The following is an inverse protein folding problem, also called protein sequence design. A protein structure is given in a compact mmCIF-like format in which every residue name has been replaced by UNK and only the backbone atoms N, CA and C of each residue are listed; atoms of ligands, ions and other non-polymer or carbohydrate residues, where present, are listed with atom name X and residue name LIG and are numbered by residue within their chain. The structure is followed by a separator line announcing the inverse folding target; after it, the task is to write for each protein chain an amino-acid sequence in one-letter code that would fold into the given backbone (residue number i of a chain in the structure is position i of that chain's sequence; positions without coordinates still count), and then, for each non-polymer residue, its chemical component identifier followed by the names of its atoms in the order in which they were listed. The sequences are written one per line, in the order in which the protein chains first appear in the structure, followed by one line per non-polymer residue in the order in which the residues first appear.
data_IF_715989520628
#
_entry.id   IF_715989520628
#
_cell.length_a   1.000
_cell.length_b   1.000
_cell.length_c   1.000
_cell.angle_alpha   90.00
_cell.angle_beta   90.00
_cell.angle_gamma   90.00
#
_symmetry.space_group_name_H-M   'P 1'
#
loop_
_entity.id
_entity.type
_entity.pdbx_description
1 polymer ?
#
# COMPACT_ATOMS: atom_id res chain seq x y z
N UNK A 1 -31.29 -6.73 -6.98
CA UNK A 1 -31.57 -5.45 -6.71
C UNK A 1 -31.09 -4.43 -7.72
N UNK A 2 -31.95 -3.33 -8.30
CA UNK A 2 -31.26 -2.13 -8.76
C UNK A 2 -31.32 -1.26 -8.40
N UNK A 3 -29.91 -0.84 -8.53
CA UNK A 3 -29.94 0.62 -7.90
C UNK A 3 -30.58 1.58 -8.82
N UNK A 4 -31.45 2.72 -7.77
CA UNK A 4 -31.71 3.97 -8.48
C UNK A 4 -30.93 5.16 -7.91
N UNK A 5 -30.56 6.02 -8.92
CA UNK A 5 -29.92 7.50 -8.51
C UNK A 5 -31.22 8.02 -8.38
N UNK A 6 -31.28 9.03 -7.29
CA UNK A 6 -31.82 10.04 -6.75
C UNK A 6 -31.09 10.99 -6.82
N UNK A 7 -31.63 12.35 -7.37
CA UNK A 7 -31.72 13.82 -6.74
C UNK A 7 -32.16 14.08 -6.27
N UNK A 8 -31.48 14.44 -4.35
CA UNK A 8 -32.21 15.17 -3.91
C UNK A 8 -32.27 16.58 -3.77
N UNK A 9 -32.23 16.88 -5.27
CA UNK A 9 -32.80 18.63 -5.31
C UNK A 9 -33.47 18.58 -6.05
N UNK A 10 -33.88 17.69 -7.13
CA UNK A 10 -35.14 17.79 -7.95
C UNK A 10 -36.21 17.14 -7.39
N UNK A 11 -35.70 16.15 -6.37
CA UNK A 11 -36.54 14.70 -5.82
C UNK A 11 -37.22 14.10 -6.79
N UNK A 12 -36.22 13.62 -8.13
CA UNK A 12 -36.80 12.96 -9.43
C UNK A 12 -35.53 11.91 -9.40
N UNK A 13 -35.83 10.22 -9.98
CA UNK A 13 -35.17 8.98 -10.43
C UNK A 13 -34.89 9.90 -11.20
N UNK A 14 -33.27 9.47 -11.07
CA UNK A 14 -32.20 10.05 -13.11
C UNK A 14 -31.97 8.54 -13.45
N UNK A 15 -31.99 8.69 -14.75
CA UNK A 15 -31.35 7.36 -15.60
C UNK A 15 -29.77 7.91 -15.72
N UNK A 16 -28.88 6.34 -15.52
CA UNK A 16 -27.39 6.52 -15.87
C UNK A 16 -26.75 6.81 -16.47
N UNK A 17 -27.68 7.41 -17.98
CA UNK A 17 -27.29 7.92 -18.91
C UNK A 17 -27.65 9.34 -18.88
N UNK A 18 -28.26 9.93 -17.82
CA UNK A 18 -28.15 11.12 -17.31
C UNK A 18 -27.24 11.90 -16.64
N UNK A 19 -26.47 11.26 -16.13
CA UNK A 19 -25.25 11.48 -15.49
C UNK A 19 -24.13 11.83 -15.82
N UNK A 20 -23.52 13.28 -15.19
CA UNK A 20 -22.22 13.29 -15.66
C UNK A 20 -20.91 13.01 -14.68
N UNK A 21 -19.61 12.54 -15.24
CA UNK A 21 -18.58 12.33 -14.32
C UNK A 21 -17.92 13.72 -14.16
N UNK A 22 -17.72 14.28 -12.86
CA UNK A 22 -17.53 15.53 -12.29
C UNK A 22 -16.44 14.78 -11.55
N UNK A 23 -15.34 16.06 -11.50
CA UNK A 23 -13.30 15.83 -10.56
C UNK A 23 -13.82 16.77 -9.72
N UNK A 24 -14.35 16.58 -8.28
CA UNK A 24 -14.18 17.66 -7.52
C UNK A 24 -12.79 18.41 -7.63
N UNK A 25 -12.39 19.20 -7.51
CA UNK A 25 -10.81 20.28 -7.87
C UNK A 25 -11.05 20.91 -6.51
N UNK A 26 -12.10 21.86 -5.76
CA UNK A 26 -11.98 21.91 -4.61
C UNK A 26 -13.21 21.81 -3.68
N UNK A 27 -13.65 21.62 -2.49
CA UNK A 27 -14.74 21.74 -2.07
C UNK A 27 -16.04 22.36 -2.76
N UNK A 28 -16.69 21.78 -3.47
CA UNK A 28 -17.65 21.92 -4.48
C UNK A 28 -17.76 22.56 -5.38
N UNK A 29 -16.14 22.59 -5.56
CA UNK A 29 -16.06 23.03 -7.28
C UNK A 29 -15.66 21.32 -7.90
N UNK A 30 -16.65 21.19 -9.56
CA UNK A 30 -16.52 19.98 -9.64
C UNK A 30 -16.07 20.25 -11.26
N UNK A 31 -15.30 19.63 -11.90
CA UNK A 31 -14.68 20.11 -13.58
C UNK A 31 -15.69 18.90 -13.82
N UNK A 32 -15.95 18.79 -15.01
CA UNK A 32 -16.76 17.54 -15.72
C UNK A 32 -15.90 17.05 -16.71
N UNK A 33 -15.74 15.93 -17.09
CA UNK A 33 -14.48 15.07 -17.45
C UNK A 33 -15.64 14.42 -18.49
N UNK A 34 -15.60 14.33 -19.70
CA UNK A 34 -15.86 13.29 -20.64
C UNK A 34 -15.23 12.04 -20.81
N UNK A 35 -16.52 10.77 -20.89
CA UNK A 35 -15.68 9.67 -21.48
C UNK A 35 -14.64 9.40 -22.01
N UNK A 36 -15.01 10.26 -23.56
CA UNK A 36 -13.45 9.86 -24.21
C UNK A 36 -12.31 10.34 -23.68
N UNK A 37 -12.51 11.44 -22.92
CA UNK A 37 -10.85 11.33 -21.83
C UNK A 37 -10.43 10.96 -21.11
N UNK A 38 -11.31 10.09 -20.73
CA UNK A 38 -11.57 8.79 -19.68
C UNK A 38 -10.82 7.73 -20.24
N UNK A 39 -11.33 7.19 -21.57
CA UNK A 39 -10.67 6.16 -22.18
C UNK A 39 -9.26 6.61 -22.77
N UNK A 40 -8.88 7.73 -23.17
CA UNK A 40 -7.56 8.18 -23.43
C UNK A 40 -6.16 7.96 -22.55
N UNK A 41 -7.10 8.34 -21.25
CA UNK A 41 -6.43 8.03 -20.24
C UNK A 41 -6.34 6.70 -19.69
N UNK A 42 -6.81 5.73 -19.84
CA UNK A 42 -7.29 4.20 -19.91
C UNK A 42 -5.83 3.98 -20.79
N UNK A 43 -6.13 3.75 -22.10
CA UNK A 43 -5.41 3.54 -23.28
C UNK A 43 -3.87 3.47 -22.95
N UNK A 44 -3.38 4.51 -22.14
CA UNK A 44 -2.12 4.60 -21.52
C UNK A 44 -1.78 3.35 -20.40
N UNK A 45 -2.90 3.13 -19.80
CA UNK A 45 -2.73 2.43 -18.89
C UNK A 45 -1.97 0.69 -18.97
N UNK A 46 -0.63 1.37 -19.54
CA UNK A 46 -0.01 -0.51 -19.72
C UNK A 46 -0.02 -0.98 -18.14
N UNK A 47 -0.24 -2.15 -18.25
CA UNK A 47 -0.09 -3.43 -17.18
C UNK A 47 1.44 -3.53 -16.97
N UNK A 48 2.41 -2.90 -17.15
CA UNK A 48 3.87 -2.77 -16.85
C UNK A 48 3.92 -2.30 -15.86
N UNK A 49 5.43 -3.48 -15.24
CA UNK A 49 5.55 -2.70 -13.96
C UNK A 49 7.06 -1.97 -14.48
N UNK A 50 7.28 -0.84 -14.39
CA UNK A 50 8.23 -0.33 -14.97
C UNK A 50 9.36 -0.07 -13.83
N UNK A 51 10.34 -0.88 -13.77
CA UNK A 51 11.71 -0.64 -12.54
C UNK A 51 12.20 0.78 -12.66
N UNK A 52 12.15 1.62 -11.56
CA UNK A 52 12.76 2.43 -11.52
C UNK A 52 14.45 2.73 -11.05
N UNK A 53 14.27 1.90 -9.82
CA UNK A 53 16.01 1.86 -9.15
C UNK A 53 15.82 0.58 -8.16
N UNK A 54 17.27 0.33 -7.96
CA UNK A 54 17.18 -0.74 -6.41
C UNK A 54 17.63 0.13 -5.28
N UNK A 55 17.29 -0.52 -4.12
CA UNK A 55 17.71 0.16 -3.08
C UNK A 55 17.60 -0.96 -2.11
N UNK A 56 18.45 -0.72 -1.07
CA UNK A 56 18.67 -1.86 0.47
C UNK A 56 17.17 -1.44 0.81
N UNK A 57 16.74 -2.85 1.51
CA UNK A 57 15.25 -2.87 1.68
C UNK A 57 15.54 -2.40 3.55
N UNK A 58 16.73 -2.29 4.00
CA UNK A 58 16.66 -1.47 5.37
C UNK A 58 16.16 0.47 5.01
N UNK A 59 16.28 0.59 3.92
CA UNK A 59 16.45 2.40 3.64
C UNK A 59 14.86 2.80 3.39
N UNK A 60 13.71 1.34 3.22
CA UNK A 60 12.45 1.56 3.12
C UNK A 60 11.62 1.62 4.75
N UNK A 61 10.96 2.78 5.14
CA UNK A 61 10.70 2.59 6.21
C UNK A 61 9.27 1.81 6.31
N UNK A 62 8.65 1.14 6.93
CA UNK A 62 7.75 0.45 6.95
C UNK A 62 6.21 0.98 6.88
N UNK A 63 5.89 2.17 7.31
CA UNK A 63 5.22 3.19 7.10
C UNK A 63 4.61 2.95 5.52
N UNK A 64 5.30 2.98 4.55
CA UNK A 64 5.07 2.95 3.48
C UNK A 64 4.16 2.17 2.99
N UNK A 65 4.41 0.58 3.62
CA UNK A 65 3.77 -0.80 2.91
C UNK A 65 2.60 -0.83 3.13
N UNK A 66 1.32 -0.80 1.87
CA UNK A 66 0.21 -1.18 1.80
C UNK A 66 -0.46 -2.09 2.27
N UNK A 67 0.03 -3.09 1.22
CA UNK A 67 -0.47 -4.74 0.53
C UNK A 67 0.39 -5.33 0.56
N UNK A 68 0.68 -6.59 -0.12
CA UNK A 68 1.61 -7.42 -0.28
C UNK A 68 0.92 -9.01 -0.92
N UNK A 69 1.31 -9.17 -2.13
CA UNK A 69 1.32 -10.06 -3.17
C UNK A 69 2.14 -11.08 -3.12
N UNK A 70 1.85 -12.11 -3.93
CA UNK A 70 3.30 -13.36 -4.40
C UNK A 70 2.95 -13.30 -5.57
N UNK A 71 4.26 -12.99 -7.02
CA UNK A 71 4.23 -13.52 -8.19
C UNK A 71 4.93 -14.64 -8.42
N UNK A 72 3.95 -15.26 -9.66
CA UNK A 72 4.39 -16.30 -10.14
C UNK A 72 4.82 -15.83 -11.39
N UNK A 73 5.36 -16.61 -12.39
CA UNK A 73 5.50 -16.57 -13.52
C UNK A 73 4.53 -16.84 -14.34
N UNK A 74 4.34 -15.96 -15.78
CA UNK A 74 3.41 -16.50 -16.43
C UNK A 74 3.65 -17.75 -17.51
N UNK A 75 2.99 -18.34 -18.73
CA UNK A 75 3.55 -19.46 -19.50
C UNK A 75 4.99 -18.83 -20.09
N UNK A 76 5.77 -19.54 -20.13
CA UNK A 76 7.19 -19.18 -20.78
C UNK A 76 8.27 -18.25 -20.14
N UNK A 77 7.57 -17.39 -18.86
CA UNK A 77 8.74 -16.44 -18.16
C UNK A 77 9.12 -17.12 -17.31
N UNK A 78 9.40 -18.04 -16.62
CA UNK A 78 9.86 -18.56 -15.81
C UNK A 78 11.17 -18.61 -15.70
N UNK A 79 11.97 -18.29 -16.93
CA UNK A 79 13.57 -18.08 -17.29
C UNK A 79 13.52 -16.96 -16.20
N UNK A 80 13.37 -15.99 -16.98
CA UNK A 80 13.30 -14.17 -16.60
C UNK A 80 13.05 -14.12 -15.07
N UNK A 81 11.96 -14.49 -14.80
CA UNK A 81 11.23 -14.48 -13.30
C UNK A 81 12.33 -15.15 -12.25
N UNK A 82 12.82 -16.22 -13.02
CA UNK A 82 14.32 -17.15 -11.97
C UNK A 82 15.25 -16.03 -12.10
N UNK A 83 15.67 -15.87 -12.97
CA UNK A 83 16.95 -15.14 -13.19
C UNK A 83 16.70 -13.55 -12.37
N UNK A 84 15.86 -12.78 -12.26
CA UNK A 84 15.35 -11.66 -11.84
C UNK A 84 15.37 -12.16 -9.93
N UNK A 85 14.70 -13.08 -9.69
CA UNK A 85 14.50 -13.21 -7.69
C UNK A 85 15.98 -13.97 -7.95
N UNK A 86 17.12 -14.77 -8.45
CA UNK A 86 18.13 -15.11 -7.99
C UNK A 86 19.12 -14.28 -8.08
N UNK A 87 18.56 -13.03 -8.94
CA UNK A 87 19.60 -11.77 -9.04
C UNK A 87 19.27 -11.29 -7.68
N UNK A 88 18.51 -10.62 -7.24
CA UNK A 88 17.76 -9.61 -6.17
C UNK A 88 17.91 -10.37 -4.76
N UNK A 89 18.03 -12.00 -4.58
CA UNK A 89 18.51 -12.64 -3.62
C UNK A 89 19.91 -12.56 -3.17
N UNK A 90 20.67 -12.58 -4.15
CA UNK A 90 22.28 -12.14 -3.73
C UNK A 90 22.57 -10.91 -4.13
N UNK A 91 21.94 -9.88 -4.46
CA UNK A 91 22.12 -8.57 -4.34
C UNK A 91 22.34 -8.17 -3.10
N UNK A 92 21.00 -8.72 -1.92
CA UNK A 92 19.88 -8.32 -1.35
C UNK A 92 19.14 -6.68 -1.30
N UNK A 93 19.25 -6.51 -2.66
CA UNK A 93 18.86 -5.48 -3.26
C UNK A 93 16.94 -5.27 -3.43
N UNK A 94 15.89 -4.11 -3.22
CA UNK A 94 14.66 -4.50 -3.70
C UNK A 94 14.50 -3.62 -5.12
N UNK A 95 13.75 -3.67 -6.06
CA UNK A 95 13.39 -2.91 -6.80
C UNK A 95 11.88 -1.81 -6.42
N UNK A 96 12.42 -0.64 -6.73
CA UNK A 96 11.33 0.32 -6.88
C UNK A 96 10.76 0.47 -8.14
N UNK A 97 9.77 0.22 -8.39
CA UNK A 97 8.99 0.39 -9.61
C UNK A 97 7.24 0.74 -9.66
N UNK A 98 6.69 1.61 -10.77
CA UNK A 98 5.72 2.20 -10.90
C UNK A 98 4.88 1.11 -11.86
N UNK A 99 3.56 1.11 -11.50
CA UNK A 99 2.24 0.43 -12.30
C UNK A 99 1.20 1.04 -12.28
N UNK A 100 0.89 0.46 -13.29
CA UNK A 100 -0.96 1.11 -13.03
C UNK A 100 -1.79 -0.55 -12.98
N UNK A 101 -2.43 -0.29 -11.76
CA UNK A 101 -3.20 -1.08 -10.96
C UNK A 101 -4.37 -0.78 -10.55
N UNK A 102 -5.54 -1.18 -11.50
CA UNK A 102 -7.33 -0.59 -10.70
C UNK A 102 -7.66 0.33 -11.65
N UNK A 103 -6.37 1.06 -12.71
CA UNK A 103 -6.65 2.45 -13.22
C UNK A 103 -6.25 4.07 -12.50
N UNK A 104 -5.28 3.47 -11.40
CA UNK A 104 -4.55 4.24 -10.09
C UNK A 104 -3.06 3.38 -10.55
N UNK A 105 -2.26 5.13 -10.79
CA UNK A 105 -0.53 4.33 -10.57
C UNK A 105 -0.67 4.37 -9.27
N UNK A 106 0.37 3.38 -9.38
CA UNK A 106 0.99 2.80 -7.55
C UNK A 106 2.72 2.30 -7.65
N UNK A 107 2.87 2.84 -6.77
CA UNK A 107 4.20 2.90 -6.21
C UNK A 107 4.46 1.61 -5.75
N UNK A 108 5.48 0.42 -6.44
CA UNK A 108 5.53 -0.72 -6.05
C UNK A 108 6.98 -1.30 -5.30
N UNK A 109 7.43 -2.31 -4.92
CA UNK A 109 8.69 -2.63 -4.39
C UNK A 109 8.56 -4.07 -4.36
N UNK A 110 9.39 -4.50 -5.34
CA UNK A 110 9.44 -5.90 -5.92
C UNK A 110 11.04 -6.83 -4.85
N UNK A 111 10.77 -7.95 -4.12
CA UNK A 111 12.13 -8.42 -2.95
C UNK A 111 12.03 -9.85 -3.95
N UNK A 112 13.11 -10.33 -3.37
CA UNK A 112 12.95 -11.91 -3.45
C UNK A 112 12.96 -12.33 -2.02
N UNK A 113 11.73 -13.44 -2.03
CA UNK A 113 11.54 -14.09 -0.88
C UNK A 113 11.54 -15.59 -0.87
N UNK A 114 12.25 -16.53 -0.49
CA UNK A 114 12.52 -17.77 -0.70
C UNK A 114 12.40 -18.08 -1.94
N UNK A 115 13.76 -17.74 -2.35
CA UNK A 115 13.80 -17.83 -4.32
C UNK A 115 12.59 -17.36 -5.19
N UNK A 116 11.31 -17.02 -4.50
CA UNK A 116 10.56 -16.44 -5.01
C UNK A 116 10.33 -14.95 -5.31
N UNK A 117 9.71 -14.05 -5.52
CA UNK A 117 9.61 -12.80 -5.82
C UNK A 117 7.87 -12.37 -5.22
N UNK A 118 8.41 -11.25 -4.43
CA UNK A 118 6.71 -10.51 -3.57
C UNK A 118 7.22 -9.21 -4.14
N UNK A 119 5.68 -8.79 -4.48
CA UNK A 119 5.29 -7.58 -4.96
C UNK A 119 4.88 -6.97 -3.63
N UNK A 120 5.45 -5.52 -3.09
CA UNK A 120 4.27 -4.80 -2.15
C UNK A 120 4.10 -3.63 -2.61
N UNK A 121 2.73 -3.02 -2.51
CA UNK A 121 2.14 -1.66 -2.91
C UNK A 121 2.45 -1.05 -1.57
N UNK A 122 3.21 0.44 -2.01
CA UNK A 122 3.69 1.35 -1.18
C UNK A 122 2.52 2.24 -1.13
N UNK A 123 2.07 3.36 -0.46
CA UNK A 123 1.77 4.78 -0.22
C UNK A 123 2.76 5.43 -1.07
N UNK A 124 2.01 6.19 -1.26
CA UNK A 124 3.24 7.53 -1.98
C UNK A 124 3.39 8.48 -0.69
N UNK A 125 3.84 9.16 -0.26
CA UNK A 125 4.42 10.53 0.45
C UNK A 125 3.17 11.30 1.15
N UNK A 126 2.46 11.38 -0.06
CA UNK A 126 1.04 12.07 -0.12
C UNK A 126 0.21 11.86 0.50
N UNK A 127 -0.08 10.24 0.62
CA UNK A 127 -0.97 9.45 1.35
C UNK A 127 -1.02 9.57 2.61
N UNK A 128 0.20 9.40 3.19
CA UNK A 128 0.67 9.04 4.71
C UNK A 128 0.71 10.47 5.62
N UNK A 129 -0.37 10.64 6.71
CA UNK A 129 -0.01 11.50 7.64
C UNK A 129 1.36 11.93 8.31
N UNK A 130 1.15 13.03 8.17
CA UNK A 130 2.62 14.37 8.64
C UNK A 130 2.57 13.59 10.30
N UNK A 131 3.62 13.15 10.71
CA UNK A 131 3.63 12.75 12.01
C UNK A 131 4.19 13.82 12.93
N UNK A 132 4.69 14.79 12.68
CA UNK A 132 5.04 16.11 12.93
C UNK A 132 3.61 16.84 13.46
N UNK A 133 2.67 16.44 12.79
CA UNK A 133 1.79 17.50 13.41
C UNK A 133 1.36 16.80 14.43
N UNK A 134 1.79 15.47 15.09
CA UNK A 134 1.10 14.95 16.13
C UNK A 134 2.17 15.30 17.33
N UNK A 135 1.34 15.76 18.26
CA UNK A 135 1.99 15.86 19.78
C UNK A 135 2.84 14.56 20.20
N UNK A 136 4.30 14.44 20.55
CA UNK A 136 4.69 13.63 21.12
C UNK A 136 4.68 13.59 22.52
N UNK A 137 4.56 14.76 23.27
CA UNK A 137 5.09 14.87 24.35
C UNK A 137 6.40 15.29 25.00
N UNK A 138 6.99 15.87 23.72
CA UNK A 138 8.13 16.22 23.74
C UNK A 138 8.85 16.90 25.18
N UNK A 139 7.90 17.64 25.47
CA UNK A 139 7.60 18.77 26.78
C UNK A 139 8.17 18.09 27.57
N UNK A 140 7.84 16.61 28.38
CA UNK A 140 7.69 15.91 29.30
C UNK A 140 9.09 15.34 29.84
N UNK A 141 10.06 16.03 30.40
CA UNK A 141 11.08 15.59 31.21
C UNK A 141 10.66 14.41 31.84
N UNK A 142 11.30 12.86 31.83
CA UNK A 142 11.48 11.88 32.55
C UNK A 142 12.44 11.65 32.91
N UNK A 143 12.49 11.64 34.89
CA UNK A 143 13.48 11.18 35.59
C UNK A 143 14.25 10.18 35.29
N UNK A 144 15.41 9.88 35.26
CA UNK A 144 16.27 8.61 34.79
C UNK A 144 16.37 7.54 35.27
N UNK A 145 15.75 7.38 36.48
CA UNK A 145 15.18 6.02 37.32
C UNK A 145 13.83 5.39 36.58
N UNK A 146 12.94 6.26 35.62
CA UNK A 146 11.41 5.41 34.81
C UNK A 146 12.27 5.28 34.04
N UNK A 147 13.47 6.43 33.31
CA UNK A 147 14.07 5.47 31.98
C UNK A 147 14.79 4.61 31.87
N UNK A 148 15.80 4.52 33.18
CA UNK A 148 16.07 2.70 33.30
C UNK A 148 15.26 1.49 33.51
N UNK A 149 14.49 2.08 34.16
CA UNK A 149 13.20 0.99 34.70
C UNK A 149 12.68 0.54 33.18
N UNK A 150 12.07 1.38 32.70
CA UNK A 150 11.58 1.07 30.88
C UNK A 150 12.65 0.42 30.54
N UNK A 151 13.79 0.98 30.50
CA UNK A 151 15.11 0.11 29.38
C UNK A 151 15.08 -1.58 30.06
N UNK A 152 15.42 -1.55 31.26
CA UNK A 152 15.38 -2.70 32.49
C UNK A 152 14.25 -4.18 31.75
N UNK A 153 12.77 -3.31 31.58
CA UNK A 153 11.91 -4.28 31.49
C UNK A 153 11.70 -4.56 29.75
N UNK A 154 12.00 -3.81 28.80
CA UNK A 154 12.11 -3.81 27.22
C UNK A 154 13.27 -5.09 27.07
N UNK A 155 14.54 -4.99 28.37
CA UNK A 155 15.58 -5.78 27.78
C UNK A 155 14.99 -7.75 28.04
N UNK A 156 14.43 -7.57 29.70
CA UNK A 156 13.91 -8.27 30.59
C UNK A 156 12.82 -9.41 28.93
N UNK A 157 11.82 -8.43 28.52
CA UNK A 157 10.86 -8.98 27.11
C UNK A 157 11.62 -8.98 26.01
N UNK A 158 12.31 -8.46 25.90
CA UNK A 158 13.26 -8.57 24.53
C UNK A 158 13.54 -10.47 23.81
N UNK A 159 13.14 -10.21 22.73
CA UNK A 159 13.16 -11.73 22.07
C UNK A 159 14.13 -11.33 20.73
N UNK A 160 15.33 -12.26 20.65
CA UNK A 160 16.34 -12.64 19.30
C UNK A 160 15.49 -12.34 17.88
N UNK A 161 14.26 -13.10 17.98
CA UNK A 161 13.62 -13.11 16.60
C UNK A 161 12.01 -13.07 16.86
N UNK A 162 11.55 -12.45 15.84
CA UNK A 162 10.36 -12.53 15.46
C UNK A 162 9.69 -13.83 14.65
N UNK A 163 9.15 -14.96 15.99
CA UNK A 163 7.96 -16.25 15.74
C UNK A 163 6.75 -15.81 15.66
N UNK A 164 5.99 -15.85 14.06
CA UNK A 164 4.55 -15.40 14.26
C UNK A 164 4.02 -16.90 14.65
N UNK A 165 4.45 -17.83 14.53
CA UNK A 165 3.86 -18.92 15.29
C UNK A 165 3.52 -18.61 16.87
N UNK A 166 3.80 -18.04 18.00
CA UNK A 166 3.24 -17.88 19.03
C UNK A 166 2.50 -16.62 18.68
N UNK A 167 2.04 -16.26 17.82
CA UNK A 167 0.39 -15.35 17.77
C UNK A 167 -0.45 -15.91 17.11
N UNK A 168 -0.94 -16.94 17.49
CA UNK A 168 -1.96 -17.60 16.90
C UNK A 168 -3.15 -17.09 17.07
N UNK A 169 -4.38 -16.71 16.06
CA UNK A 169 -5.37 -16.10 16.43
C UNK A 169 -6.68 -17.00 16.97
N UNK A 170 -6.58 -16.66 18.33
CA UNK A 170 -7.86 -17.66 18.84
C UNK A 170 -9.25 -17.58 18.06
N UNK A 171 -9.19 -18.55 17.11
CA UNK A 171 -9.91 -18.29 16.47
C UNK A 171 -11.94 -18.60 17.25
N UNK A 172 -11.72 -18.96 18.83
CA UNK A 172 -12.52 -19.63 20.09
C UNK A 172 -13.60 -18.21 20.04
N UNK A 173 -12.90 -16.91 20.02
CA UNK A 173 -13.81 -15.54 20.51
C UNK A 173 -14.39 -15.01 18.62
N UNK A 174 -14.48 -15.75 17.63
CA UNK A 174 -14.53 -14.86 16.78
C UNK A 174 -16.43 -15.41 16.77
N UNK A 175 -16.92 -16.25 17.19
CA UNK A 175 -18.31 -16.76 17.06
C UNK A 175 -19.01 -16.74 18.18
N UNK A 176 -19.24 -15.16 18.54
CA UNK A 176 -20.64 -14.50 19.23
C UNK A 176 -21.74 -14.04 18.28
N UNK A 177 -22.77 -14.14 18.73
CA UNK A 177 -23.79 -14.05 17.63
C UNK A 177 -24.33 -12.92 17.62
#
# INVERSE_FOLDING_TARGET
MRNQIFCPVCKVVIEHDETVRGYEVTKGQYVRVEDAELETLEAEANSSIDMREYIPIEKVDPIYFESTYYLAPDKGADKPYRLLADTMAKTRGVALAQTVFHNKESLVLIRSVKRGLVLHFLFFKSEIRDFDAIAKGEDIKLPSEQLEFGRDLTEKMSAAEFEPERYAMNTASACLP
#
